data_IF_613146548227
#
_entry.id   IF_613146548227
#
_cell.length_a   1.000
_cell.length_b   1.000
_cell.length_c   1.000
_cell.angle_alpha   90.00
_cell.angle_beta   90.00
_cell.angle_gamma   90.00
#
_symmetry.space_group_name_H-M   'P 1'
#
loop_
_entity.id
_entity.type
_entity.pdbx_description
1 polymer ?
#
# COMPACT_ATOMS: atom_id res chain seq x y z
N UNK A 1 -3.43 -11.84 10.26
CA UNK A 1 -2.09 -12.59 11.09
C UNK A 1 -1.84 -11.73 11.25
N UNK A 2 -0.61 -11.52 12.21
CA UNK A 2 0.39 -11.03 12.75
C UNK A 2 1.81 -11.40 12.84
N UNK A 3 2.67 -10.71 12.63
CA UNK A 3 4.18 -11.43 12.60
C UNK A 3 4.63 -10.77 13.40
N UNK A 4 4.89 -11.61 14.61
CA UNK A 4 5.71 -10.27 15.57
C UNK A 4 7.27 -10.99 15.62
N UNK A 5 8.19 -9.93 16.26
CA UNK A 5 9.56 -10.23 15.67
C UNK A 5 10.05 -9.89 17.27
N UNK A 6 11.16 -10.61 17.61
CA UNK A 6 11.47 -10.25 18.79
C UNK A 6 12.87 -10.07 19.31
N UNK A 7 13.58 -9.28 19.24
CA UNK A 7 15.05 -8.69 19.72
C UNK A 7 16.15 -9.53 18.65
N UNK A 8 17.21 -9.34 19.40
CA UNK A 8 18.74 -10.00 18.62
C UNK A 8 18.39 -10.74 17.68
N UNK A 9 17.88 -11.97 18.23
CA UNK A 9 18.05 -13.42 17.93
C UNK A 9 15.76 -13.26 17.07
N UNK A 10 15.53 -12.62 16.61
CA UNK A 10 14.63 -11.96 15.42
C UNK A 10 13.55 -13.51 15.02
N UNK A 11 13.20 -14.06 16.14
CA UNK A 11 11.95 -15.20 15.98
C UNK A 11 11.43 -14.63 15.30
N UNK A 12 10.71 -15.10 14.34
CA UNK A 12 9.20 -14.89 13.79
C UNK A 12 8.67 -15.64 14.50
N UNK A 13 7.20 -15.31 14.55
CA UNK A 13 5.88 -15.96 15.31
C UNK A 13 4.83 -15.61 14.61
N UNK A 14 4.21 -15.99 14.20
CA UNK A 14 2.71 -16.12 13.32
C UNK A 14 1.80 -15.75 15.20
N UNK A 15 0.84 -14.71 14.88
CA UNK A 15 0.04 -14.53 16.00
C UNK A 15 -1.26 -14.57 15.36
N UNK A 16 -2.40 -14.11 15.96
CA UNK A 16 -3.77 -13.92 15.27
C UNK A 16 -4.47 -13.25 16.71
N UNK A 17 -5.09 -12.54 16.00
CA UNK A 17 -5.61 -10.96 17.41
C UNK A 17 -6.84 -12.39 18.46
N UNK A 18 -6.08 -11.72 19.55
CA UNK A 18 -8.01 -12.46 20.37
C UNK A 18 -8.70 -11.91 20.58
N UNK A 19 -8.43 -10.37 20.97
CA UNK A 19 -9.01 -9.48 21.37
C UNK A 19 -8.28 -7.88 21.35
N UNK A 20 -9.56 -7.06 20.56
CA UNK A 20 -9.07 -5.59 20.81
C UNK A 20 -9.78 -4.94 21.72
N UNK A 21 -9.31 -4.31 22.88
CA UNK A 21 -9.99 -3.23 23.37
C UNK A 21 -10.27 -1.84 22.78
N UNK A 22 -11.93 -1.79 23.09
CA UNK A 22 -12.14 -1.19 22.72
C UNK A 22 -11.98 0.19 22.91
N UNK A 23 -11.46 0.61 23.68
CA UNK A 23 -10.99 1.78 24.53
C UNK A 23 -9.45 2.90 24.12
N UNK A 24 -9.66 3.30 23.39
CA UNK A 24 -8.17 3.85 23.24
C UNK A 24 -7.84 4.42 24.63
N UNK A 25 -6.57 4.15 24.95
CA UNK A 25 -5.79 5.01 26.47
C UNK A 25 -5.88 6.05 26.26
N UNK A 26 -6.58 6.93 27.34
CA UNK A 26 -6.24 8.89 27.12
C UNK A 26 -5.02 9.09 27.19
N UNK A 27 -4.39 9.57 26.22
CA UNK A 27 -3.00 10.25 26.41
C UNK A 27 -2.11 9.75 24.96
N UNK A 28 -2.32 8.63 25.00
CA UNK A 28 -1.51 7.81 23.88
C UNK A 28 -2.24 7.71 22.29
N UNK A 29 -2.90 7.57 22.43
CA UNK A 29 -3.94 7.45 21.07
C UNK A 29 -3.72 5.88 20.67
N UNK A 30 -3.44 4.97 21.61
CA UNK A 30 -3.03 4.23 21.68
C UNK A 30 -4.25 3.02 21.81
N UNK A 31 -4.53 1.61 20.65
CA UNK A 31 -5.58 0.68 21.18
C UNK A 31 -4.72 -0.17 22.06
N UNK A 32 -5.11 -1.00 22.66
CA UNK A 32 -4.36 -2.18 23.17
C UNK A 32 -5.31 -3.99 22.56
N UNK A 33 -4.10 -4.69 22.21
CA UNK A 33 -4.74 -5.42 21.35
C UNK A 33 -3.71 -6.66 21.87
N UNK A 34 -4.73 -7.94 22.27
CA UNK A 34 -4.10 -9.02 22.44
C UNK A 34 -4.06 -10.05 21.39
N UNK A 35 -2.61 -10.56 21.20
CA UNK A 35 -2.48 -11.57 20.07
C UNK A 35 -2.07 -12.78 21.21
N UNK A 36 -2.86 -14.09 20.20
CA UNK A 36 -2.59 -15.17 20.73
C UNK A 36 -1.03 -15.96 19.93
N UNK A 37 0.30 -16.40 20.41
CA UNK A 37 0.77 -16.55 19.41
C UNK A 37 0.68 -18.05 18.91
N UNK A 38 1.01 -18.37 17.63
CA UNK A 38 0.62 -20.05 17.15
C UNK A 38 2.31 -20.99 18.12
N UNK A 39 2.82 -20.08 17.98
CA UNK A 39 4.06 -20.78 19.25
C UNK A 39 4.43 -20.11 20.60
N UNK A 40 4.78 -20.58 21.36
CA UNK A 40 4.73 -19.75 22.81
C UNK A 40 6.20 -19.78 22.84
N UNK A 41 6.74 -21.22 22.65
CA UNK A 41 8.09 -21.90 22.87
C UNK A 41 9.60 -21.27 22.83
N UNK A 42 10.17 -20.88 24.28
CA UNK A 42 11.56 -20.20 23.97
C UNK A 42 10.83 -18.73 24.01
N UNK A 43 10.10 -18.06 24.59
CA UNK A 43 9.63 -16.93 24.97
C UNK A 43 9.43 -16.81 26.11
N UNK A 44 9.64 -15.76 26.86
CA UNK A 44 9.83 -15.30 28.15
C UNK A 44 8.86 -13.83 28.14
N UNK A 45 7.98 -13.92 29.22
CA UNK A 45 7.50 -12.60 29.73
C UNK A 45 8.25 -11.03 29.94
N UNK A 46 8.41 -10.25 29.50
CA UNK A 46 8.76 -8.84 29.76
C UNK A 46 9.45 -8.57 28.21
N UNK A 47 9.16 -9.46 27.12
CA UNK A 47 9.75 -8.97 26.13
C UNK A 47 9.29 -8.23 25.43
N UNK A 48 10.24 -7.21 24.76
CA UNK A 48 9.62 -6.34 23.63
C UNK A 48 9.38 -7.37 22.44
N UNK A 49 8.43 -6.81 21.82
CA UNK A 49 8.14 -7.19 20.52
C UNK A 49 7.59 -6.60 19.64
N UNK A 50 7.69 -6.42 18.17
CA UNK A 50 7.22 -6.00 17.25
C UNK A 50 6.66 -6.75 16.00
N UNK A 51 5.62 -6.07 15.11
CA UNK A 51 5.23 -6.62 14.34
C UNK A 51 3.95 -5.91 13.60
N UNK A 52 3.20 -6.95 12.61
CA UNK A 52 2.61 -6.13 11.14
C UNK A 52 1.37 -7.08 11.68
N UNK A 53 0.16 -5.82 11.98
CA UNK A 53 -1.37 -6.96 11.81
C UNK A 53 -1.92 -6.75 10.61
N UNK A 54 -2.24 -7.57 9.75
CA UNK A 54 -3.50 -7.51 8.53
C UNK A 54 -4.70 -7.26 8.92
N UNK A 55 -4.99 -6.08 8.49
CA UNK A 55 -6.51 -5.71 9.00
C UNK A 55 -7.50 -6.39 7.90
N UNK A 56 -7.54 -6.48 7.17
CA UNK A 56 -8.26 -6.75 5.54
C UNK A 56 -7.32 -6.90 4.62
N UNK A 57 -8.34 -7.67 3.64
CA UNK A 57 -7.87 -8.16 2.44
C UNK A 57 -8.59 -7.85 1.18
N UNK A 58 -8.73 -6.91 0.55
CA UNK A 58 -9.83 -6.19 -0.07
C UNK A 58 -8.92 -6.34 -1.80
N UNK A 59 -9.84 -6.83 -2.85
CA UNK A 59 -9.17 -6.37 -3.96
C UNK A 59 -9.50 -4.83 -4.66
N UNK A 60 -8.40 -4.23 -4.85
CA UNK A 60 -8.73 -2.70 -5.14
C UNK A 60 -7.62 -2.27 -5.84
N UNK A 61 -7.80 -1.57 -7.15
CA UNK A 61 -6.95 -1.20 -8.33
C UNK A 61 -6.08 -0.69 -7.15
N UNK A 62 -5.29 -0.79 -7.67
CA UNK A 62 -3.22 0.43 -7.03
C UNK A 62 -2.56 0.64 -7.94
N UNK A 63 -1.51 1.84 -7.53
CA UNK A 63 -0.83 2.07 -8.74
C UNK A 63 0.02 3.05 -7.81
N UNK A 64 1.39 2.59 -8.69
CA UNK A 64 2.24 3.50 -8.18
C UNK A 64 1.87 4.79 -7.21
N UNK A 65 2.09 5.10 -5.75
CA UNK A 65 2.23 6.08 -5.50
C UNK A 65 2.24 7.76 -5.85
N UNK A 66 4.22 7.04 -7.02
CA UNK A 66 4.09 8.30 -7.60
C UNK A 66 3.54 8.46 -9.04
N UNK A 67 2.29 7.75 -9.66
CA UNK A 67 1.71 8.31 -10.73
C UNK A 67 0.45 8.86 -10.22
N UNK A 68 0.33 9.34 -8.85
CA UNK A 68 -1.04 9.85 -8.42
C UNK A 68 -0.45 11.57 -8.22
N UNK A 69 -0.51 12.24 -8.97
CA UNK A 69 -0.47 13.62 -8.91
C UNK A 69 -1.90 14.82 -7.67
N UNK A 70 -0.62 15.54 -7.35
CA UNK A 70 -1.62 16.41 -5.68
C UNK A 70 -1.30 17.55 -5.94
N UNK A 71 -0.56 17.89 -7.36
CA UNK A 71 -0.85 19.72 -7.73
C UNK A 71 -1.68 20.31 -7.60
N UNK A 72 -3.18 19.26 -7.38
CA UNK A 72 -4.10 19.70 -7.19
C UNK A 72 -5.08 20.17 -6.13
N UNK A 73 -5.91 20.60 -6.27
CA UNK A 73 -6.85 20.05 -4.49
C UNK A 73 -7.08 18.98 -4.74
N UNK A 74 -7.78 18.21 -5.52
CA UNK A 74 -8.06 16.43 -5.79
C UNK A 74 -6.84 15.92 -5.83
N UNK A 75 -6.57 14.43 -5.99
CA UNK A 75 -6.05 13.85 -6.27
C UNK A 75 -6.47 13.30 -7.78
N UNK A 76 -5.44 13.15 -8.57
CA UNK A 76 -5.66 12.89 -9.91
C UNK A 76 -4.92 11.95 -10.64
N UNK A 77 -4.92 11.14 -11.37
CA UNK A 77 -4.29 10.71 -12.20
C UNK A 77 -3.99 11.08 -13.73
N UNK A 78 -2.96 10.84 -14.52
CA UNK A 78 -3.29 11.18 -15.86
C UNK A 78 -3.05 9.70 -17.15
N UNK A 79 -4.40 9.54 -17.37
CA UNK A 79 -4.99 8.56 -18.56
C UNK A 79 -4.47 8.56 -19.65
N UNK A 80 -4.57 7.50 -20.46
CA UNK A 80 -4.40 7.60 -21.92
C UNK A 80 -5.71 7.32 -22.25
N UNK A 81 -5.99 8.19 -23.24
CA UNK A 81 -7.25 7.90 -23.98
C UNK A 81 -7.58 8.44 -25.40
N UNK A 82 -7.85 7.45 -26.28
CA UNK A 82 -7.61 7.29 -28.05
C UNK A 82 -5.89 8.13 -28.03
N UNK A 83 -5.07 7.84 -27.56
CA UNK A 83 -3.52 8.60 -27.86
C UNK A 83 -3.26 9.74 -27.14
N UNK A 84 -3.93 10.68 -26.26
CA UNK A 84 -4.04 11.78 -26.20
C UNK A 84 -4.25 11.19 -23.93
N UNK A 85 -3.33 12.52 -23.71
CA UNK A 85 -3.65 12.66 -21.91
C UNK A 85 -4.88 13.16 -21.06
N UNK A 86 -5.58 12.85 -20.66
CA UNK A 86 -6.62 12.80 -19.45
C UNK A 86 -6.85 12.90 -18.46
N UNK A 87 -6.72 13.90 -17.92
CA UNK A 87 -6.68 14.28 -15.94
C UNK A 87 -7.86 13.31 -15.73
N UNK A 88 -7.68 12.62 -14.74
CA UNK A 88 -8.93 11.71 -13.84
C UNK A 88 -8.80 12.18 -12.37
N UNK A 89 -9.74 12.94 -11.71
CA UNK A 89 -9.69 12.55 -10.16
C UNK A 89 -9.76 11.13 -9.84
N UNK A 90 -9.28 11.42 -8.58
CA UNK A 90 -9.30 9.94 -8.07
C UNK A 90 -9.27 10.20 -6.64
N UNK A 91 -10.11 8.87 -6.12
CA UNK A 91 -9.90 8.85 -4.25
C UNK A 91 -8.68 8.06 -4.02
N UNK A 92 -7.78 8.41 -2.88
CA UNK A 92 -6.95 7.45 -2.79
C UNK A 92 -7.32 6.64 -0.84
N UNK A 93 -6.98 5.94 -0.96
CA UNK A 93 -6.81 4.60 0.07
C UNK A 93 -5.60 4.23 0.77
N UNK A 94 -5.67 3.12 0.90
CA UNK A 94 -4.73 2.40 1.98
C UNK A 94 -3.16 2.22 0.97
N UNK A 95 -2.61 2.52 1.45
CA UNK A 95 -0.93 2.36 1.50
C UNK A 95 -0.07 1.44 1.60
N UNK A 96 0.39 0.68 0.63
CA UNK A 96 1.31 -0.92 0.85
C UNK A 96 2.56 -0.27 0.26
N UNK A 97 3.45 -1.60 0.46
CA UNK A 97 4.85 -1.38 -0.20
C UNK A 97 4.86 -2.73 -0.72
N UNK A 98 5.39 -2.88 -2.40
CA UNK A 98 5.52 -4.19 -2.46
C UNK A 98 7.00 -4.37 -3.58
N UNK A 99 8.25 -4.84 -2.98
CA UNK A 99 8.94 -5.53 -3.97
C UNK A 99 10.16 -3.27 -3.90
N UNK A 100 9.58 -2.92 -2.44
CA UNK A 100 10.48 -1.60 -2.13
C UNK A 100 9.51 -0.08 -3.15
N UNK A 101 8.51 -0.35 -3.71
CA UNK A 101 8.05 0.38 -4.27
C UNK A 101 6.81 0.97 -3.37
N UNK A 102 6.09 1.53 -3.10
CA UNK A 102 4.72 2.55 -2.83
C UNK A 102 3.62 2.40 -3.36
N UNK A 103 2.83 1.74 -3.37
CA UNK A 103 1.41 1.69 -3.79
C UNK A 103 0.25 2.62 -2.73
N UNK A 104 -0.32 2.57 -3.81
CA UNK A 104 -1.86 3.63 -3.14
C UNK A 104 -3.09 3.04 -3.94
N UNK A 105 -4.22 2.23 -3.20
CA UNK A 105 -5.66 1.91 -3.49
C UNK A 105 -5.98 3.25 -4.05
N UNK A 106 -6.20 3.42 -5.02
CA UNK A 106 -7.36 4.54 -6.04
C UNK A 106 -9.13 3.88 -6.19
N UNK A 107 -9.59 4.61 -6.59
CA UNK A 107 -11.04 4.65 -7.00
C UNK A 107 -11.47 5.83 -7.89
N UNK A 108 -12.32 5.48 -8.73
CA UNK A 108 -12.68 6.61 -9.69
C UNK A 108 -12.10 6.09 -10.83
N UNK A 109 -10.96 5.19 -11.21
CA UNK A 109 -10.63 4.61 -12.77
C UNK A 109 -11.37 3.15 -12.64
N UNK A 110 -11.09 2.74 -14.11
CA UNK A 110 -11.62 1.33 -14.28
C UNK A 110 -10.36 0.54 -14.61
N UNK A 111 -10.63 -0.76 -14.33
CA UNK A 111 -9.61 -1.94 -14.28
C UNK A 111 -9.36 -2.21 -15.95
N UNK A 112 -7.58 -2.16 -16.52
CA UNK A 112 -7.65 -1.98 -17.67
C UNK A 112 -6.99 -0.22 -17.82
N UNK A 113 -7.19 0.52 -17.50
CA UNK A 113 -6.88 1.73 -17.06
C UNK A 113 -5.42 2.10 -18.07
N UNK A 114 -5.26 2.69 -19.07
CA UNK A 114 -3.75 3.06 -19.30
C UNK A 114 -3.29 4.56 -18.37
N UNK A 115 -2.56 4.09 -17.46
CA UNK A 115 -2.02 5.04 -16.60
C UNK A 115 -0.60 5.97 -16.87
N UNK A 116 -0.09 6.83 -17.03
CA UNK A 116 1.05 7.47 -16.63
C UNK A 116 2.00 7.41 -15.79
N UNK A 117 2.92 6.92 -15.95
CA UNK A 117 4.15 6.46 -15.14
C UNK A 117 4.75 7.97 -14.24
N UNK A 118 4.30 7.56 -12.94
CA UNK A 118 5.15 8.79 -12.28
C UNK A 118 6.43 9.95 -12.50
N UNK A 119 7.02 9.13 -13.29
CA UNK A 119 8.52 9.33 -13.94
C UNK A 119 8.24 10.46 -15.14
N UNK A 120 6.77 10.25 -16.22
CA UNK A 120 6.67 11.02 -17.05
C UNK A 120 6.40 12.93 -16.94
N UNK A 121 6.66 12.52 -15.53
CA UNK A 121 5.89 14.08 -15.13
C UNK A 121 4.79 14.61 -14.83
N UNK A 122 4.13 15.91 -15.25
CA UNK A 122 3.12 16.52 -15.13
C UNK A 122 3.12 17.09 -16.39
N UNK A 123 2.29 16.32 -17.52
CA UNK A 123 1.32 16.82 -18.95
C UNK A 123 0.10 17.35 -18.88
N UNK A 124 0.17 18.52 -19.72
CA UNK A 124 -1.53 18.78 -20.26
C UNK A 124 -2.50 17.93 -20.71
N UNK A 125 -3.68 18.41 -19.83
CA UNK A 125 -4.65 17.56 -20.38
C UNK A 125 -5.19 18.09 -21.94
N UNK A 126 -5.09 17.07 -22.68
CA UNK A 126 -5.60 16.70 -24.43
C UNK A 126 -3.85 16.45 -25.11
N UNK A 127 -2.61 16.75 -24.44
CA UNK A 127 -1.54 16.16 -25.39
C UNK A 127 -1.37 14.86 -25.88
N UNK A 128 -1.13 14.66 -27.08
CA UNK A 128 -0.87 13.81 -27.68
C UNK A 128 0.19 13.22 -27.41
N UNK A 129 0.23 11.59 -27.06
CA UNK A 129 1.11 10.55 -26.66
C UNK A 129 1.00 9.53 -27.55
N UNK A 130 2.53 8.92 -27.65
CA UNK A 130 2.71 7.70 -28.43
C UNK A 130 3.29 6.77 -27.34
N UNK A 131 2.58 5.37 -26.98
CA UNK A 131 2.72 4.20 -26.09
C UNK A 131 3.55 3.45 -26.75
N UNK A 132 5.35 3.91 -26.34
CA UNK A 132 6.21 3.26 -26.46
C UNK A 132 5.70 0.97 -26.13
N UNK A 133 5.51 0.34 -26.83
CA UNK A 133 5.82 -0.88 -26.70
C UNK A 133 6.31 -1.01 -24.96
N UNK A 134 5.84 -1.51 -24.13
CA UNK A 134 6.24 -2.14 -23.21
C UNK A 134 7.22 -2.84 -23.32
N UNK A 135 8.36 -2.44 -23.62
CA UNK A 135 9.76 -3.58 -23.31
C UNK A 135 9.71 -4.40 -22.19
N UNK A 136 9.48 -5.67 -22.20
CA UNK A 136 9.05 -6.92 -21.46
C UNK A 136 10.11 -6.74 -20.52
N UNK A 137 9.82 -6.44 -19.32
CA UNK A 137 11.26 -6.51 -18.17
C UNK A 137 11.61 -7.75 -18.10
N UNK A 138 12.67 -7.81 -18.32
CA UNK A 138 13.86 -8.78 -19.03
C UNK A 138 13.60 -9.39 -17.36
N UNK A 139 13.28 -11.11 -17.30
CA UNK A 139 13.64 -11.17 -15.59
C UNK A 139 15.17 -11.46 -16.07
N UNK A 140 16.09 -10.91 -14.97
CA UNK A 140 17.53 -11.11 -14.60
C UNK A 140 17.78 -12.26 -14.29
N UNK A 141 18.94 -12.95 -14.87
CA UNK A 141 19.01 -14.41 -14.76
C UNK A 141 19.35 -14.85 -12.94
#
# INVERSE_FOLDING_TARGET
NAAVDAGKDMRKVDASVARINPSAQAGSRSVLVYLALERSDGFRQGLFAQGRIEIGRAKELALPLAAVRVDKPEPYVQLVVDGRVAHKGVQTGWRGQVDGQTFVTVSGIEEGAVVLAGTVGTMRDGTAVRLAPASAARPAP
#
